data_IF_028221352543
#
_entry.id   IF_028221352543
#
_cell.length_a   1.000
_cell.length_b   1.000
_cell.length_c   1.000
_cell.angle_alpha   90.00
_cell.angle_beta   90.00
_cell.angle_gamma   90.00
#
_symmetry.space_group_name_H-M   'P 1'
#
loop_
_entity.id
_entity.type
_entity.pdbx_description
1 polymer ?
#
# COMPACT_ATOMS: atom_id res chain seq x y z
N UNK A 1 103.51 14.42 2.69
CA UNK A 1 102.27 13.55 3.51
C UNK A 1 101.77 14.43 4.34
N UNK A 2 101.29 15.86 4.57
CA UNK A 2 100.10 15.97 5.83
C UNK A 2 99.25 16.59 5.29
N UNK A 3 99.14 17.32 4.11
CA UNK A 3 98.01 17.74 3.58
C UNK A 3 97.19 17.00 2.99
N UNK A 4 96.97 15.71 2.50
CA UNK A 4 95.64 15.10 2.28
C UNK A 4 94.95 14.41 3.20
N UNK A 5 95.40 14.32 4.26
CA UNK A 5 94.65 13.84 5.28
C UNK A 5 93.53 15.07 5.98
N UNK A 6 93.87 16.38 5.91
CA UNK A 6 92.75 16.94 6.43
C UNK A 6 91.89 17.62 5.72
N UNK A 7 92.28 17.38 4.04
CA UNK A 7 91.22 17.88 3.38
C UNK A 7 89.81 16.95 3.46
N UNK A 8 90.32 15.28 3.94
CA UNK A 8 89.16 14.36 3.60
C UNK A 8 88.40 14.82 4.84
N UNK A 9 88.97 14.61 6.15
CA UNK A 9 88.40 15.64 7.23
C UNK A 9 87.39 16.46 7.17
N UNK A 10 87.52 17.34 5.97
CA UNK A 10 86.77 18.58 5.83
C UNK A 10 85.48 18.45 5.35
N UNK A 11 86.02 17.09 4.04
CA UNK A 11 84.65 16.77 3.62
C UNK A 11 83.71 15.61 4.35
N UNK A 12 84.36 15.11 5.04
CA UNK A 12 83.71 14.29 6.14
C UNK A 12 82.63 14.90 6.63
N UNK A 13 82.91 16.27 7.12
CA UNK A 13 82.25 17.12 8.01
C UNK A 13 81.09 17.26 7.71
N UNK A 14 80.95 17.90 6.38
CA UNK A 14 79.86 18.47 5.93
C UNK A 14 78.79 17.87 4.82
N UNK A 15 78.95 16.37 5.16
CA UNK A 15 77.61 15.98 4.58
C UNK A 15 77.03 15.77 5.59
N UNK A 16 76.81 15.89 7.26
CA UNK A 16 75.99 15.18 8.16
C UNK A 16 75.08 16.24 8.41
N UNK A 17 74.20 17.44 7.99
CA UNK A 17 73.30 17.76 8.86
C UNK A 17 72.19 18.08 7.65
N UNK A 18 70.93 17.79 6.75
CA UNK A 18 70.31 18.10 6.62
C UNK A 18 69.43 17.47 7.39
N UNK A 19 68.51 18.39 8.46
CA UNK A 19 67.29 17.82 8.93
C UNK A 19 66.08 17.02 8.53
N UNK A 20 66.13 15.97 7.91
CA UNK A 20 64.87 15.04 7.39
C UNK A 20 63.59 15.41 8.41
N UNK A 21 63.48 16.35 9.22
CA UNK A 21 62.55 15.98 10.34
C UNK A 21 61.78 17.15 9.90
N UNK A 22 62.05 18.19 9.05
CA UNK A 22 60.91 19.58 9.31
C UNK A 22 60.07 19.12 7.43
N UNK A 23 60.46 18.52 6.56
CA UNK A 23 59.50 18.09 5.71
C UNK A 23 58.32 17.14 6.19
N UNK A 24 59.06 16.13 6.94
CA UNK A 24 57.38 15.47 7.75
C UNK A 24 56.05 16.27 8.30
N UNK A 25 56.36 17.28 8.92
CA UNK A 25 56.01 18.05 9.52
C UNK A 25 55.15 19.33 9.03
N UNK A 26 55.44 19.71 7.42
CA UNK A 26 54.92 20.09 6.60
C UNK A 26 53.84 19.21 5.98
N UNK A 27 54.01 18.39 5.25
CA UNK A 27 53.31 17.55 4.50
C UNK A 27 52.06 16.72 5.87
N UNK A 28 52.91 16.72 7.10
CA UNK A 28 51.38 15.73 8.05
C UNK A 28 50.64 17.29 8.39
N UNK A 29 50.75 18.16 8.35
CA UNK A 29 50.08 19.54 8.85
C UNK A 29 49.18 20.07 7.75
N UNK A 30 49.80 19.78 6.60
CA UNK A 30 49.00 20.13 5.10
C UNK A 30 47.87 18.50 4.81
N UNK A 31 48.13 17.44 5.34
CA UNK A 31 47.33 16.41 4.63
C UNK A 31 45.78 16.94 6.12
N UNK A 32 46.58 17.00 7.16
CA UNK A 32 45.35 17.40 8.48
C UNK A 32 44.63 18.30 8.06
N UNK A 33 45.63 19.42 7.91
CA UNK A 33 44.51 20.35 7.48
C UNK A 33 43.53 20.35 5.77
N UNK A 34 44.27 19.60 5.04
CA UNK A 34 42.99 19.19 4.05
C UNK A 34 41.89 18.13 4.18
N UNK A 35 42.36 17.44 5.29
CA UNK A 35 41.19 16.60 5.95
C UNK A 35 40.41 17.38 6.73
N UNK A 36 40.54 18.35 7.40
CA UNK A 36 40.10 18.96 8.29
C UNK A 36 38.87 20.02 7.67
N UNK A 37 39.53 20.71 6.44
CA UNK A 37 38.86 21.22 5.44
C UNK A 37 37.88 19.94 4.83
N UNK A 38 38.16 18.56 4.03
CA UNK A 38 37.29 18.15 3.98
C UNK A 38 36.10 17.89 4.80
N UNK A 39 36.45 17.54 6.07
CA UNK A 39 35.40 17.30 6.86
C UNK A 39 34.47 18.44 7.33
N UNK A 40 34.86 19.62 6.83
CA UNK A 40 34.01 21.31 6.65
C UNK A 40 33.19 21.08 5.55
N UNK A 41 33.50 20.60 4.10
CA UNK A 41 33.30 20.68 3.19
C UNK A 41 32.41 19.19 2.56
N UNK A 42 32.85 18.35 3.11
CA UNK A 42 32.21 17.02 2.42
C UNK A 42 31.16 16.50 3.26
N UNK A 43 29.73 16.10 2.67
CA UNK A 43 28.95 15.59 3.43
C UNK A 43 29.21 13.96 3.94
N UNK A 44 28.89 14.50 5.39
CA UNK A 44 28.99 13.31 6.11
C UNK A 44 28.24 11.97 5.43
N UNK A 45 28.39 10.34 5.46
CA UNK A 45 27.54 9.63 4.88
C UNK A 45 26.02 9.73 6.00
N UNK A 46 26.54 10.37 7.11
CA UNK A 46 25.50 10.41 8.01
C UNK A 46 23.82 11.49 7.64
N UNK A 47 24.84 12.42 7.19
CA UNK A 47 24.23 13.84 6.80
C UNK A 47 23.68 13.59 5.55
N UNK A 48 24.56 12.93 4.41
CA UNK A 48 23.04 12.54 3.63
C UNK A 48 22.25 11.71 3.02
N UNK A 49 22.34 10.77 4.44
CA UNK A 49 21.17 9.77 4.97
C UNK A 49 19.98 10.71 5.30
N UNK A 50 20.35 11.64 6.24
CA UNK A 50 19.49 12.63 7.24
C UNK A 50 18.73 13.06 5.84
N UNK A 51 19.59 13.97 4.78
CA UNK A 51 18.93 15.19 4.19
C UNK A 51 18.03 13.78 3.16
N UNK A 52 18.50 13.05 2.33
CA UNK A 52 17.71 12.03 2.09
C UNK A 52 16.02 11.76 2.41
N UNK A 53 16.30 11.52 4.14
CA UNK A 53 15.18 11.68 4.97
C UNK A 53 13.97 12.64 4.64
N UNK A 54 14.84 13.75 5.23
CA UNK A 54 14.35 14.87 5.07
C UNK A 54 13.88 15.24 4.05
N UNK A 55 14.16 15.08 3.02
CA UNK A 55 13.61 15.18 1.50
C UNK A 55 12.58 14.14 1.23
N UNK A 56 12.49 13.27 1.50
CA UNK A 56 11.11 12.18 1.23
C UNK A 56 9.75 12.39 2.13
N UNK A 57 10.52 13.27 3.34
CA UNK A 57 9.40 13.73 4.12
C UNK A 57 8.92 14.90 3.44
N UNK A 58 9.19 15.93 3.23
CA UNK A 58 9.32 16.94 2.19
C UNK A 58 8.17 16.74 1.18
N UNK A 59 8.47 15.82 0.19
CA UNK A 59 7.96 16.06 -0.99
C UNK A 59 7.05 14.35 -0.25
N UNK A 60 6.51 13.51 0.63
CA UNK A 60 5.70 13.35 1.37
C UNK A 60 4.51 14.54 1.36
N UNK A 61 5.24 15.10 2.24
CA UNK A 61 4.04 16.38 2.90
C UNK A 61 3.75 17.17 1.13
N UNK A 62 4.30 17.53 0.32
CA UNK A 62 3.87 18.09 -0.83
C UNK A 62 3.13 17.46 -1.24
N UNK A 63 3.49 15.57 -1.38
CA UNK A 63 2.34 15.48 -2.31
C UNK A 63 0.69 14.86 -1.78
N UNK A 64 0.85 14.95 -0.03
CA UNK A 64 -0.46 15.36 0.51
C UNK A 64 -0.81 16.51 0.52
N UNK A 65 -0.37 17.64 -0.11
CA UNK A 65 -0.83 18.95 -0.60
C UNK A 65 -1.31 19.30 -2.26
N UNK A 66 -1.13 18.41 -3.01
CA UNK A 66 -1.24 18.09 -3.95
C UNK A 66 -2.34 18.80 -4.81
N UNK A 67 -2.35 19.56 -6.06
CA UNK A 67 -3.63 19.95 -6.01
C UNK A 67 -4.95 19.41 -6.87
N UNK A 68 -5.08 18.43 -7.62
CA UNK A 68 -5.75 17.22 -7.31
C UNK A 68 -6.69 15.85 -6.04
N UNK A 69 -7.09 16.53 -4.81
CA UNK A 69 -7.74 15.63 -3.94
C UNK A 69 -8.45 14.41 -4.41
N UNK A 70 -9.22 15.05 -5.87
CA UNK A 70 -10.15 13.77 -6.26
C UNK A 70 -9.99 12.99 -6.75
N UNK A 71 -10.16 11.59 -6.66
CA UNK A 71 -10.16 10.75 -7.57
C UNK A 71 -11.34 9.61 -7.92
N UNK A 72 -11.38 9.52 -9.15
CA UNK A 72 -12.83 8.59 -9.30
C UNK A 72 -12.19 7.44 -9.62
N UNK A 73 -13.20 6.43 -9.71
CA UNK A 73 -12.81 4.93 -10.75
C UNK A 73 -14.48 4.45 -10.73
N UNK A 74 -14.33 3.65 -11.74
CA UNK A 74 -15.35 2.44 -12.66
C UNK A 74 -15.12 1.36 -11.89
N UNK A 75 -15.36 0.25 -11.56
CA UNK A 75 -15.35 -1.12 -11.89
C UNK A 75 -16.58 -1.62 -12.59
N UNK A 76 -15.91 -2.91 -13.38
CA UNK A 76 -16.76 -3.66 -13.50
C UNK A 76 -15.50 -4.99 -13.55
N UNK A 77 -16.66 -6.14 -13.24
CA UNK A 77 -16.26 -7.14 -12.94
C UNK A 77 -17.23 -8.84 -12.93
N UNK A 78 -16.34 -9.78 -13.57
CA UNK A 78 -17.12 -11.00 -13.56
C UNK A 78 -16.77 -11.95 -12.26
N UNK A 79 -18.07 -12.38 -11.76
CA UNK A 79 -18.03 -13.63 -10.60
C UNK A 79 -18.27 -14.96 -11.25
N UNK A 80 -17.40 -15.65 -10.33
CA UNK A 80 -17.62 -17.15 -10.68
C UNK A 80 -17.25 -17.77 -9.70
N UNK A 81 -18.53 -18.32 -8.98
CA UNK A 81 -17.84 -19.56 -7.96
C UNK A 81 -18.74 -20.85 -7.72
N UNK A 82 -18.51 -21.66 -6.53
CA UNK A 82 -19.43 -22.03 -5.61
C UNK A 82 -19.95 -22.03 -4.16
N UNK A 83 -21.20 -22.32 -4.15
CA UNK A 83 -22.33 -22.41 -2.82
C UNK A 83 -21.91 -23.43 -2.78
N UNK A 84 -21.34 -23.55 -1.17
CA UNK A 84 -21.67 -24.82 -0.36
C UNK A 84 -22.98 -25.04 0.12
N UNK A 85 -23.80 -26.33 -0.56
CA UNK A 85 -22.93 -27.49 -0.47
C UNK A 85 -23.06 -28.43 -2.26
N UNK A 86 -22.10 -27.08 -2.99
CA UNK A 86 -22.09 -27.41 -4.55
C UNK A 86 -22.72 -27.09 -5.58
N UNK A 87 -23.09 -26.40 -5.64
CA UNK A 87 -23.85 -25.42 -6.68
C UNK A 87 -22.77 -24.03 -7.20
N UNK A 88 -22.76 -23.91 -8.26
CA UNK A 88 -21.90 -23.47 -9.12
C UNK A 88 -22.84 -21.87 -9.33
N UNK A 89 -22.27 -21.06 -9.01
CA UNK A 89 -22.77 -19.42 -9.41
C UNK A 89 -21.28 -18.65 -10.53
N UNK A 90 -22.96 -17.84 -11.60
CA UNK A 90 -21.77 -16.46 -12.69
C UNK A 90 -22.66 -15.63 -12.06
N UNK A 91 -22.04 -14.65 -12.05
CA UNK A 91 -22.60 -13.39 -11.71
C UNK A 91 -21.83 -11.93 -12.53
N UNK A 92 -22.09 -11.62 -12.15
CA UNK A 92 -21.34 -9.73 -12.61
C UNK A 92 -21.41 -8.91 -11.43
N UNK A 93 -20.41 -7.76 -11.22
CA UNK A 93 -20.00 -6.72 -10.27
C UNK A 93 -19.70 -5.70 -10.71
N UNK A 94 -20.53 -4.52 -10.59
CA UNK A 94 -19.87 -3.03 -10.64
C UNK A 94 -20.16 -2.28 -10.02
N UNK A 95 -19.07 -1.62 -9.91
CA UNK A 95 -18.62 -0.18 -8.67
C UNK A 95 -18.68 0.75 -9.11
N UNK A 96 -18.46 1.65 -8.08
CA UNK A 96 -18.13 2.87 -8.67
C UNK A 96 -17.99 3.84 -7.08
N UNK A 97 -16.57 4.70 -7.38
CA UNK A 97 -15.95 5.18 -6.17
C UNK A 97 -15.43 6.63 -6.06
N UNK A 98 -16.01 7.43 -5.84
CA UNK A 98 -15.39 9.03 -5.62
C UNK A 98 -14.78 9.12 -4.33
N UNK A 99 -13.45 9.51 -4.02
CA UNK A 99 -12.46 10.09 -3.49
C UNK A 99 -12.18 11.25 -3.04
N UNK A 100 -11.77 12.00 -2.11
CA UNK A 100 -11.22 13.22 -1.18
C UNK A 100 -10.41 13.15 -0.53
N UNK A 101 -9.15 12.93 -1.22
CA UNK A 101 -8.07 12.72 0.06
C UNK A 101 -7.88 11.62 0.53
N UNK A 102 -8.21 11.40 1.46
CA UNK A 102 -8.52 10.42 2.73
C UNK A 102 -9.62 9.86 2.58
N UNK A 103 -10.87 10.73 2.64
CA UNK A 103 -12.51 10.15 2.36
C UNK A 103 -12.65 9.42 1.53
N UNK A 104 -13.67 8.54 1.40
CA UNK A 104 -13.95 8.42 -0.41
C UNK A 104 -15.79 8.06 0.04
N UNK A 105 -15.97 7.54 -0.87
CA UNK A 105 -17.78 6.79 -1.16
C UNK A 105 -17.51 5.77 -2.21
N UNK A 106 -17.99 4.90 -1.71
CA UNK A 106 -18.25 3.49 -2.72
C UNK A 106 -19.17 3.16 -3.06
N UNK A 107 -19.83 3.08 -4.11
CA UNK A 107 -21.25 2.31 -4.25
C UNK A 107 -20.85 1.01 -5.55
N UNK A 108 -21.20 -0.19 -4.69
CA UNK A 108 -21.35 -1.29 -5.15
C UNK A 108 -22.78 -2.04 -5.89
N UNK A 109 -22.46 -2.52 -6.77
CA UNK A 109 -23.75 -3.80 -7.41
C UNK A 109 -23.44 -4.88 -7.78
N UNK A 110 -23.87 -5.96 -6.78
CA UNK A 110 -23.28 -7.46 -7.65
C UNK A 110 -24.90 -8.00 -8.14
N UNK A 111 -25.00 -8.94 -9.35
CA UNK A 111 -26.18 -9.36 -9.74
C UNK A 111 -25.51 -10.88 -9.86
N UNK A 112 -26.34 -11.73 -9.07
CA UNK A 112 -26.12 -13.25 -8.80
C UNK A 112 -27.32 -13.77 -9.37
N UNK A 113 -27.41 -15.27 -9.65
CA UNK A 113 -28.02 -15.72 -9.88
C UNK A 113 -29.86 -15.75 -9.06
N UNK A 114 -29.93 -15.71 -7.76
CA UNK A 114 -30.68 -15.66 -7.15
C UNK A 114 -30.82 -14.62 -5.94
N UNK A 115 -29.83 -13.59 -6.12
CA UNK A 115 -29.86 -12.13 -5.47
C UNK A 115 -29.14 -11.20 -5.89
N UNK A 116 -29.57 -9.74 -5.75
CA UNK A 116 -29.53 -8.75 -6.36
C UNK A 116 -29.22 -7.87 -4.98
N UNK A 117 -27.45 -7.32 -5.08
CA UNK A 117 -26.86 -6.68 -3.56
C UNK A 117 -26.78 -5.35 -4.51
N UNK A 118 -26.71 -4.38 -3.33
CA UNK A 118 -26.46 -3.55 -3.35
C UNK A 118 -25.37 -2.56 -2.13
N UNK A 119 -24.32 -2.31 -2.23
CA UNK A 119 -23.67 -1.81 -1.12
C UNK A 119 -22.96 -0.44 -1.33
N UNK A 120 -23.33 0.32 -0.24
CA UNK A 120 -22.73 2.19 0.10
C UNK A 120 -21.84 1.69 1.08
N UNK A 121 -20.52 2.97 0.61
CA UNK A 121 -19.30 2.23 1.60
C UNK A 121 -19.15 3.78 1.89
N UNK A 122 -18.49 3.90 2.64
CA UNK A 122 -17.54 5.43 3.15
C UNK A 122 -16.78 4.85 3.92
N UNK A 123 -15.63 5.33 2.78
CA UNK A 123 -13.97 4.90 3.11
C UNK A 123 -13.16 6.35 4.07
N UNK A 124 -12.05 4.90 4.42
CA UNK A 124 -11.34 6.23 5.60
C UNK A 124 -10.42 5.64 4.93
N UNK A 125 -9.12 6.34 4.24
CA UNK A 125 -7.77 6.03 4.36
C UNK A 125 -7.14 6.63 5.54
N UNK A 126 -6.38 5.45 6.15
CA UNK A 126 -5.66 5.53 7.06
C UNK A 126 -3.81 5.39 6.97
N UNK A 127 -3.77 4.99 5.83
CA UNK A 127 -2.67 4.48 5.07
C UNK A 127 -2.43 4.93 3.83
N UNK A 128 -1.49 5.71 3.26
CA UNK A 128 -1.67 5.92 1.74
C UNK A 128 -2.40 7.57 1.33
N UNK A 129 -2.49 8.00 0.48
CA UNK A 129 -3.21 9.18 0.28
C UNK A 129 -4.12 8.97 -1.25
N UNK A 130 -3.74 7.72 -2.07
CA UNK A 130 -4.32 7.38 -3.33
C UNK A 130 -4.50 6.09 -3.80
N UNK A 131 -5.61 6.14 -4.36
CA UNK A 131 -6.66 4.91 -4.50
C UNK A 131 -4.92 3.96 -5.42
N UNK A 132 -4.42 4.94 -6.36
CA UNK A 132 -3.25 3.85 -7.29
C UNK A 132 -2.10 3.90 -6.73
N UNK A 133 -1.92 4.07 -5.50
CA UNK A 133 -0.65 3.24 -4.36
C UNK A 133 -0.83 2.31 -3.31
N UNK A 134 0.03 2.12 -2.62
CA UNK A 134 -0.09 1.33 -1.28
C UNK A 134 -0.95 2.56 -0.40
N UNK A 135 -2.20 1.47 -0.04
CA UNK A 135 -3.05 2.03 0.95
C UNK A 135 -3.91 0.41 1.63
N UNK A 136 -4.11 1.42 2.93
CA UNK A 136 -5.19 1.23 4.14
C UNK A 136 -6.09 1.74 4.29
N UNK A 137 -7.23 1.23 4.19
CA UNK A 137 -9.00 1.85 4.02
C UNK A 137 -9.42 1.23 4.74
N UNK A 138 -10.03 1.76 5.85
CA UNK A 138 -10.99 1.34 7.02
C UNK A 138 -12.75 1.55 6.38
N UNK A 139 -13.38 0.70 6.16
CA UNK A 139 -14.97 0.92 5.70
C UNK A 139 -15.79 0.43 6.34
N UNK A 140 -17.16 1.01 6.34
CA UNK A 140 -18.10 1.35 6.82
C UNK A 140 -19.38 1.76 6.16
N UNK A 141 -20.39 0.82 6.38
CA UNK A 141 -21.70 1.20 5.09
C UNK A 141 -22.51 0.52 5.27
N UNK A 142 -23.27 -0.12 4.71
CA UNK A 142 -24.62 -0.55 4.25
C UNK A 142 -24.87 -1.22 3.12
N UNK A 143 -25.12 -2.92 3.19
CA UNK A 143 -25.56 -3.51 1.92
C UNK A 143 -26.76 -4.09 2.47
N UNK A 144 -27.56 -4.09 1.41
CA UNK A 144 -28.85 -4.14 0.80
C UNK A 144 -29.27 -5.56 -0.21
N UNK A 145 -29.53 -7.05 0.31
CA UNK A 145 -29.70 -8.34 -0.32
C UNK A 145 -31.18 -7.77 -0.66
N UNK A 146 -30.86 -8.28 -1.38
CA UNK A 146 -32.75 -8.56 -2.38
C UNK A 146 -33.02 -10.16 -3.19
N UNK A 147 -33.26 -11.38 -2.19
CA UNK A 147 -33.57 -12.38 -2.43
C UNK A 147 -34.62 -12.43 -3.01
N UNK A 148 -35.19 -13.01 -4.11
CA UNK A 148 -36.05 -13.31 -5.09
C UNK A 148 -37.39 -13.82 -4.02
N UNK A 149 -37.17 -14.80 -3.39
CA UNK A 149 -38.43 -15.78 -2.54
C UNK A 149 -38.43 -14.67 -0.92
N UNK A 150 -37.72 -14.02 -0.71
CA UNK A 150 -37.40 -13.39 0.78
C UNK A 150 -37.34 -12.31 1.71
N UNK A 151 -37.79 -11.51 0.56
CA UNK A 151 -37.99 -9.48 0.66
C UNK A 151 -36.13 -9.18 0.61
N UNK A 152 -36.48 -7.60 1.22
CA UNK A 152 -35.05 -7.11 1.00
C UNK A 152 -34.42 -7.15 2.59
N UNK A 153 -32.74 -7.52 2.74
CA UNK A 153 -32.48 -7.45 4.10
C UNK A 153 -31.17 -6.20 3.80
N UNK A 154 -31.35 -5.77 5.17
CA UNK A 154 -29.96 -4.51 5.66
C UNK A 154 -29.22 -5.09 6.36
N UNK A 155 -28.31 -5.01 6.01
CA UNK A 155 -26.81 -5.20 7.35
C UNK A 155 -25.67 -3.90 7.09
N UNK A 156 -26.09 -3.28 8.00
CA UNK A 156 -24.50 -2.55 8.70
C UNK A 156 -23.29 -3.54 7.70
N UNK A 157 -22.08 -2.67 7.58
CA UNK A 157 -21.14 -3.01 7.54
C UNK A 157 -20.31 -2.58 7.78
N UNK A 158 -18.79 -3.49 8.44
CA UNK A 158 -17.49 -2.28 8.67
C UNK A 158 -16.38 -3.52 8.39
N UNK A 159 -15.30 -2.72 8.01
CA UNK A 159 -14.25 -3.62 7.22
C UNK A 159 -12.87 -3.27 6.64
N UNK A 160 -11.65 -3.86 6.58
CA UNK A 160 -10.70 -2.96 6.28
C UNK A 160 -10.32 -3.78 4.93
N UNK A 161 -9.96 -2.67 3.75
CA UNK A 161 -9.67 -2.97 2.24
C UNK A 161 -7.82 -2.69 2.28
N UNK A 162 -7.25 -3.35 1.69
CA UNK A 162 -5.68 -2.80 1.98
C UNK A 162 -5.20 -3.40 0.10
N UNK A 163 -4.34 -2.40 -0.35
CA UNK A 163 -3.69 -2.15 -1.94
C UNK A 163 -2.13 -2.38 -1.16
N UNK A 164 -1.23 -2.78 -1.76
CA UNK A 164 0.18 -3.08 -1.58
C UNK A 164 0.89 -3.16 -3.19
N UNK A 165 1.31 -2.08 -3.26
CA UNK A 165 2.27 -2.30 -4.65
C UNK A 165 3.83 -2.73 -4.35
N UNK A 166 4.06 -3.97 -5.14
CA UNK A 166 5.15 -4.90 -5.14
C UNK A 166 5.95 -4.26 -5.85
N UNK A 167 5.62 -3.46 -7.38
CA UNK A 167 6.29 -3.18 -8.51
C UNK A 167 5.49 -1.62 -9.25
N UNK A 168 5.91 -1.14 -10.14
CA UNK A 168 4.99 0.21 -10.42
C UNK A 168 4.00 -0.22 -11.05
N UNK A 169 4.01 -1.81 -11.59
CA UNK A 169 2.76 -2.38 -12.94
C UNK A 169 2.17 -3.37 -11.76
N UNK A 170 2.65 -3.94 -10.76
CA UNK A 170 2.06 -4.81 -9.95
C UNK A 170 1.65 -4.98 -8.65
N UNK A 171 0.54 -5.69 -7.95
CA UNK A 171 0.32 -5.17 -6.65
C UNK A 171 -0.46 -6.47 -6.35
N UNK A 172 -0.89 -6.42 -5.20
CA UNK A 172 -1.76 -7.11 -3.97
C UNK A 172 -2.69 -6.43 -3.35
N UNK A 173 -3.81 -7.13 -3.31
CA UNK A 173 -5.33 -6.90 -2.80
C UNK A 173 -5.70 -7.41 -1.83
N UNK A 174 -5.99 -7.08 -0.61
CA UNK A 174 -6.43 -7.62 0.69
C UNK A 174 -8.03 -6.95 0.95
N UNK A 175 -9.55 -7.78 1.03
CA UNK A 175 -10.35 -7.29 1.82
C UNK A 175 -10.81 -7.96 3.24
N UNK A 176 -11.09 -7.26 3.71
CA UNK A 176 -11.93 -8.30 5.19
C UNK A 176 -13.16 -7.19 5.13
N UNK A 177 -14.57 -7.86 5.81
CA UNK A 177 -15.51 -7.12 5.27
C UNK A 177 -16.32 -8.05 6.66
N UNK A 178 -17.20 -7.23 7.60
CA UNK A 178 -18.19 -8.31 8.13
C UNK A 178 -19.75 -7.25 8.20
N UNK A 179 -20.10 -8.21 8.37
CA UNK A 179 -21.81 -7.66 7.98
C UNK A 179 -22.56 -7.94 9.32
N UNK A 180 -23.30 -6.92 10.03
CA UNK A 180 -24.05 -7.27 11.11
C UNK A 180 -25.01 -7.79 10.73
N UNK A 181 -25.53 -7.91 11.74
CA UNK A 181 -27.14 -8.48 11.77
C UNK A 181 -27.94 -7.89 11.25
N UNK A 182 -28.49 -8.00 10.12
CA UNK A 182 -29.52 -7.73 9.48
C UNK A 182 -30.80 -6.55 10.52
N UNK A 183 -31.35 -5.62 9.55
CA UNK A 183 -32.63 -5.83 10.07
C UNK A 183 -33.45 -6.15 9.24
N UNK A 184 -34.68 -7.02 10.13
CA UNK A 184 -35.76 -8.10 9.46
C UNK A 184 -36.54 -7.25 8.98
N UNK A 185 -36.85 -7.97 7.79
CA UNK A 185 -37.53 -7.27 6.75
C UNK A 185 -38.93 -8.89 5.98
N UNK A 186 -39.54 -8.86 6.96
CA UNK A 186 -40.55 -9.34 7.05
C UNK A 186 -41.62 -10.57 8.14
N UNK A 187 -42.68 -10.69 8.15
CA UNK A 187 -43.20 -11.48 9.06
C UNK A 187 -42.58 -12.61 9.72
N UNK A 188 -41.91 -13.24 8.98
CA UNK A 188 -40.81 -14.71 9.72
C UNK A 188 -39.52 -14.19 10.99
N UNK A 189 -39.64 -13.18 10.81
CA UNK A 189 -38.42 -12.12 11.70
C UNK A 189 -36.62 -12.76 11.32
N UNK A 190 -36.68 -13.57 9.88
CA UNK A 190 -35.49 -13.70 9.99
C UNK A 190 -34.05 -12.53 9.64
N UNK A 191 -32.76 -12.89 10.71
CA UNK A 191 -31.86 -11.95 10.47
C UNK A 191 -30.81 -12.81 9.75
N UNK A 192 -29.76 -11.86 8.74
CA UNK A 192 -28.71 -12.64 7.92
C UNK A 192 -27.47 -11.81 8.52
N UNK A 193 -26.36 -12.52 9.22
CA UNK A 193 -24.72 -11.77 9.15
C UNK A 193 -24.27 -12.52 8.61
N UNK A 194 -23.09 -12.35 8.62
CA UNK A 194 -22.03 -13.22 7.73
C UNK A 194 -20.20 -12.22 7.74
N UNK A 195 -19.11 -12.91 7.21
CA UNK A 195 -17.86 -12.14 7.02
C UNK A 195 -18.24 -12.65 5.41
N UNK A 196 -16.81 -11.54 4.83
CA UNK A 196 -16.55 -11.95 3.63
C UNK A 196 -14.88 -11.06 3.45
N UNK A 197 -14.05 -12.14 3.08
CA UNK A 197 -12.98 -11.92 2.75
C UNK A 197 -12.06 -12.21 1.52
N UNK A 198 -11.46 -11.29 1.05
CA UNK A 198 -10.94 -11.52 -0.31
C UNK A 198 -9.34 -11.30 -0.51
N UNK A 199 -8.80 -11.59 -1.28
CA UNK A 199 -7.10 -11.76 -1.77
C UNK A 199 -7.15 -11.87 -3.08
N UNK A 200 -6.47 -10.88 -3.63
CA UNK A 200 -6.14 -11.47 -4.95
C UNK A 200 -4.54 -10.09 -5.53
N UNK A 201 -4.47 -10.29 -6.60
CA UNK A 201 -3.44 -9.58 -7.62
C UNK A 201 -4.09 -8.63 -8.68
N UNK A 202 -3.41 -7.85 -9.11
CA UNK A 202 -3.97 -6.73 -10.04
C UNK A 202 -2.16 -6.35 -10.95
N UNK A 203 -3.18 -5.84 -11.89
CA UNK A 203 -2.32 -5.26 -12.89
C UNK A 203 -2.52 -3.68 -12.86
N UNK A 204 -1.01 -2.90 -13.21
CA UNK A 204 -1.70 -1.41 -13.39
C UNK A 204 -1.12 -1.12 -14.88
N UNK A 205 -2.00 -0.25 -15.46
CA UNK A 205 -1.55 0.57 -16.54
C UNK A 205 -2.54 1.75 -16.54
N UNK A 206 -1.33 2.70 -16.11
CA UNK A 206 -2.16 4.30 -15.80
C UNK A 206 -2.92 4.67 -15.14
N UNK A 207 -4.24 4.56 -16.40
CA UNK A 207 -5.60 5.01 -15.97
C UNK A 207 -6.73 3.40 -15.98
N UNK A 208 -6.03 2.24 -16.33
CA UNK A 208 -6.74 1.02 -16.58
C UNK A 208 -5.73 -0.12 -15.30
N UNK A 209 -6.83 -0.32 -14.78
CA UNK A 209 -6.49 -1.74 -13.75
C UNK A 209 -7.11 -3.47 -14.25
N UNK A 210 -6.56 -4.35 -14.43
CA UNK A 210 -6.74 -5.86 -14.65
C UNK A 210 -6.28 -6.35 -13.21
N UNK A 211 -7.52 -6.87 -12.64
CA UNK A 211 -7.16 -7.49 -11.16
C UNK A 211 -8.32 -9.17 -11.18
N UNK A 212 -7.42 -9.81 -10.46
CA UNK A 212 -8.30 -10.80 -10.06
C UNK A 212 -8.27 -11.50 -8.78
N UNK A 213 -9.48 -11.48 -7.91
CA UNK A 213 -9.80 -11.94 -6.11
C UNK A 213 -10.45 -12.89 -6.21
N UNK A 214 -9.79 -13.82 -5.65
CA UNK A 214 -10.21 -14.70 -4.89
C UNK A 214 -11.13 -14.56 -3.36
N UNK A 215 -12.73 -14.72 -3.44
CA UNK A 215 -13.23 -14.15 -2.51
C UNK A 215 -13.60 -15.48 -2.00
N UNK A 216 -14.33 -15.56 -0.22
CA UNK A 216 -15.12 -16.29 0.23
C UNK A 216 -16.10 -14.91 1.41
N UNK A 217 -17.16 -15.53 1.61
CA UNK A 217 -18.56 -15.25 2.21
C UNK A 217 -18.71 -16.42 2.93
N UNK A 218 -19.03 -16.04 4.23
CA UNK A 218 -20.00 -16.70 4.91
C UNK A 218 -21.30 -15.93 5.38
N UNK A 219 -22.27 -16.46 5.50
CA UNK A 219 -23.84 -15.73 5.52
C UNK A 219 -24.40 -16.88 6.68
N UNK A 220 -24.73 -16.26 7.74
CA UNK A 220 -25.42 -17.17 8.76
C UNK A 220 -26.96 -16.18 8.90
N UNK A 221 -27.79 -17.60 8.89
CA UNK A 221 -29.18 -17.05 9.72
C UNK A 221 -29.85 -17.60 10.54
N UNK A 222 -30.39 -16.37 11.66
CA UNK A 222 -30.90 -16.16 12.62
C UNK A 222 -32.31 -16.17 12.69
N UNK A 223 -32.89 -16.81 13.75
CA UNK A 223 -34.25 -16.45 13.91
C UNK A 223 -35.41 -16.98 13.23
N UNK A 224 -34.78 -17.96 12.42
CA UNK A 224 -36.02 -19.12 11.77
C UNK A 224 -35.72 -20.80 11.59
N UNK A 225 -36.04 -21.66 12.51
CA UNK A 225 -35.76 -22.97 12.21
C UNK A 225 -35.74 -23.14 11.02
N UNK A 226 -34.67 -24.29 10.55
CA UNK A 226 -34.37 -24.73 9.73
C UNK A 226 -33.45 -23.55 8.26
N UNK A 227 -32.97 -23.20 8.16
CA UNK A 227 -31.97 -22.41 7.65
C UNK A 227 -30.43 -22.62 7.88
N UNK A 228 -29.80 -23.49 7.05
CA UNK A 228 -28.68 -23.34 7.22
C UNK A 228 -27.50 -22.77 6.92
N UNK A 229 -26.29 -22.31 7.59
CA UNK A 229 -25.36 -21.59 7.29
C UNK A 229 -24.99 -21.58 5.88
N UNK A 230 -24.57 -20.36 5.09
CA UNK A 230 -24.57 -20.81 3.53
C UNK A 230 -22.89 -19.92 3.46
N UNK A 231 -22.10 -20.95 2.75
CA UNK A 231 -20.78 -20.32 2.37
C UNK A 231 -20.43 -20.37 0.97
N UNK A 232 -20.15 -19.36 0.25
CA UNK A 232 -20.23 -18.67 -0.63
C UNK A 232 -18.27 -18.85 -1.20
N UNK A 233 -17.66 -19.65 -2.13
CA UNK A 233 -16.06 -19.03 -2.75
C UNK A 233 -16.53 -18.76 -3.93
N UNK A 234 -15.33 -18.26 -4.57
CA UNK A 234 -15.06 -17.93 -5.83
C UNK A 234 -13.77 -16.93 -6.22
N UNK A 235 -13.85 -16.80 -7.52
CA UNK A 235 -12.93 -15.73 -8.26
C UNK A 235 -13.69 -14.24 -8.59
N UNK A 236 -13.33 -13.47 -8.81
CA UNK A 236 -13.56 -12.21 -9.56
C UNK A 236 -12.55 -11.82 -10.25
N UNK A 237 -12.68 -11.72 -11.61
CA UNK A 237 -11.82 -11.21 -12.72
C UNK A 237 -12.38 -10.12 -13.19
N UNK A 238 -11.60 -8.60 -12.88
CA UNK A 238 -12.31 -7.42 -13.60
C UNK A 238 -11.57 -6.18 -13.90
N UNK A 239 -12.21 -5.15 -14.20
CA UNK A 239 -11.07 -4.11 -14.70
C UNK A 239 -11.65 -3.04 -13.80
N UNK A 240 -10.85 -2.14 -13.83
CA UNK A 240 -11.39 -0.83 -13.07
C UNK A 240 -10.48 0.35 -13.78
N UNK A 241 -11.09 1.74 -14.04
CA UNK A 241 -10.84 2.61 -14.92
C UNK A 241 -11.01 4.15 -13.70
N UNK A 242 -9.73 4.35 -14.00
CA UNK A 242 -9.65 5.72 -13.06
C UNK A 242 -9.36 6.85 -13.74
N UNK A 243 -10.29 8.15 -13.42
CA UNK A 243 -9.82 9.33 -13.40
C UNK A 243 -9.73 10.26 -12.33
#
# INVERSE_FOLDING_TARGET
MKYSLTLITLLALLSTSVPQSAKADEVYTFIVKKQEEKKKSGWSLMEYLQTRDRMKIQDLWLALHSPSPYEFFLEGAWVNGNLAPGSSFTGSEFGAAAYASIFGLEGHRESLPHALRYTGIFDLRIFGYHEQSTNITLQGGIRSQYYFDSGAMRNPLAGVSMTVYLSRYFGLTGLYRHYFESTPDSSVGLKNSGTRYEGGAFLDFSFLRLFGNYFHESTDFGGATGFSPTTRSGVTLGTRIYF
#
